data_IF_390220170763
#
_entry.id   IF_390220170763
#
_cell.length_a   1.000
_cell.length_b   1.000
_cell.length_c   1.000
_cell.angle_alpha   90.00
_cell.angle_beta   90.00
_cell.angle_gamma   90.00
#
_symmetry.space_group_name_H-M   'P 1'
#
loop_
_entity.id
_entity.type
_entity.pdbx_description
1 polymer ?
#
# COMPACT_ATOMS: atom_id res chain seq x y z
N UNK A 1 9.01 19.12 13.95
CA UNK A 1 9.72 17.95 13.10
C UNK A 1 10.08 17.90 12.04
N UNK A 2 10.89 17.25 11.16
CA UNK A 2 10.55 17.29 10.01
C UNK A 2 9.95 16.13 9.62
N UNK A 3 9.13 15.96 9.27
CA UNK A 3 8.06 14.72 8.85
C UNK A 3 8.63 13.67 7.75
N UNK A 4 9.38 13.94 6.19
CA UNK A 4 9.83 13.42 5.67
C UNK A 4 11.14 12.31 6.08
N UNK A 5 12.12 13.22 7.17
CA UNK A 5 13.02 12.78 7.82
C UNK A 5 12.63 11.72 8.76
N UNK A 6 11.40 11.77 9.16
CA UNK A 6 10.83 10.46 10.46
C UNK A 6 10.24 8.99 9.43
N UNK A 7 9.98 9.37 8.05
CA UNK A 7 9.31 8.54 7.33
C UNK A 7 10.98 7.62 7.25
N UNK A 8 11.90 8.24 6.60
CA UNK A 8 13.22 8.10 6.08
C UNK A 8 13.85 7.15 7.59
N UNK A 9 13.64 7.90 8.60
CA UNK A 9 14.45 6.93 9.90
C UNK A 9 13.55 5.89 10.14
N UNK A 10 12.52 5.35 9.47
CA UNK A 10 11.30 4.40 9.34
C UNK A 10 11.68 3.47 8.19
N UNK A 11 12.38 3.75 7.38
CA UNK A 11 12.58 3.15 6.17
C UNK A 11 13.78 1.88 5.95
N UNK A 12 13.84 0.90 6.26
CA UNK A 12 15.34 0.21 6.44
C UNK A 12 16.03 0.21 4.99
N UNK A 13 15.76 0.49 3.69
CA UNK A 13 16.43 0.52 2.91
C UNK A 13 17.58 1.93 2.43
N UNK A 14 17.35 3.08 3.43
CA UNK A 14 18.08 4.32 3.29
C UNK A 14 19.40 4.79 4.58
N UNK A 15 20.09 5.59 3.96
CA UNK A 15 20.71 5.67 5.59
C UNK A 15 20.52 6.79 6.72
N UNK A 16 19.04 7.17 6.59
CA UNK A 16 18.77 7.57 7.23
C UNK A 16 18.19 6.59 8.73
N UNK A 17 17.56 5.26 8.12
CA UNK A 17 17.43 4.46 9.06
C UNK A 17 17.61 4.41 10.45
N UNK A 18 16.94 4.56 11.47
CA UNK A 18 17.14 4.49 12.74
C UNK A 18 17.24 3.76 13.89
N UNK A 19 18.34 3.20 14.58
CA UNK A 19 17.65 1.63 15.29
C UNK A 19 16.75 2.17 16.31
N UNK A 20 16.49 3.68 16.34
CA UNK A 20 15.39 4.29 16.91
C UNK A 20 14.12 4.65 16.44
N UNK A 21 14.08 4.23 15.13
CA UNK A 21 12.42 4.24 14.87
C UNK A 21 11.86 3.65 15.45
N UNK A 22 10.36 3.61 15.05
CA UNK A 22 9.46 2.66 15.32
C UNK A 22 9.36 1.08 14.82
N UNK A 23 9.70 1.11 13.67
CA UNK A 23 9.71 0.10 12.51
C UNK A 23 10.96 -0.80 13.68
N UNK A 24 12.00 -0.22 13.56
CA UNK A 24 13.25 -1.31 13.93
C UNK A 24 12.75 -1.48 15.55
N UNK A 25 12.27 -0.61 16.42
CA UNK A 25 12.26 -1.13 17.72
C UNK A 25 10.79 -2.28 17.71
N UNK A 26 9.90 -1.81 16.57
CA UNK A 26 8.87 -3.37 16.87
C UNK A 26 9.79 -4.50 16.07
N UNK A 27 10.67 -4.13 15.16
CA UNK A 27 11.05 -5.83 14.64
C UNK A 27 12.28 -6.15 15.79
N UNK A 28 13.10 -5.82 15.97
CA UNK A 28 14.18 -6.00 16.88
C UNK A 28 13.74 -6.17 18.50
N UNK A 29 13.32 -5.21 18.86
CA UNK A 29 12.47 -5.86 20.24
C UNK A 29 11.65 -6.24 20.63
N UNK A 30 10.85 -6.88 20.04
CA UNK A 30 9.44 -6.98 19.75
C UNK A 30 8.77 -6.44 20.68
N UNK A 31 8.74 -5.04 20.68
CA UNK A 31 7.78 -3.89 22.01
C UNK A 31 7.14 -2.90 20.73
N UNK A 32 6.34 -2.32 21.02
CA UNK A 32 5.71 -1.08 20.67
C UNK A 32 5.94 0.27 21.40
N UNK A 33 7.19 0.80 20.57
CA UNK A 33 7.80 2.42 21.33
C UNK A 33 6.09 2.87 20.80
N UNK A 34 5.47 3.27 21.50
CA UNK A 34 4.19 4.53 21.83
C UNK A 34 4.53 5.76 21.26
N UNK A 35 5.85 6.51 21.76
CA UNK A 35 6.38 7.75 21.18
C UNK A 35 7.07 7.40 19.87
N UNK A 36 7.50 6.44 19.66
CA UNK A 36 8.44 6.65 18.16
C UNK A 36 7.22 6.38 17.15
N UNK A 37 6.10 5.43 17.60
CA UNK A 37 4.74 5.51 16.77
C UNK A 37 3.99 6.50 16.31
N UNK A 38 3.88 7.54 17.47
CA UNK A 38 3.26 8.60 17.53
C UNK A 38 3.99 9.98 16.45
N UNK A 39 5.53 9.56 16.48
CA UNK A 39 6.06 10.56 15.71
C UNK A 39 5.78 9.96 14.43
N UNK A 40 5.51 8.65 14.03
CA UNK A 40 5.45 8.40 12.57
C UNK A 40 4.03 8.58 12.55
N UNK A 41 3.19 8.47 12.74
CA UNK A 41 1.56 9.01 12.15
C UNK A 41 1.85 10.43 12.41
N UNK A 42 2.18 11.15 13.41
CA UNK A 42 2.04 12.12 13.04
C UNK A 42 3.07 12.98 11.70
N UNK A 43 3.76 12.27 11.61
CA UNK A 43 4.72 12.67 9.78
C UNK A 43 3.67 12.15 8.55
N UNK A 44 2.96 11.39 8.62
CA UNK A 44 1.93 10.53 7.89
C UNK A 44 1.04 11.65 7.97
N UNK A 45 1.15 12.07 8.44
CA UNK A 45 -0.45 13.13 8.67
C UNK A 45 -0.08 14.43 8.39
N UNK A 46 0.76 15.18 8.24
CA UNK A 46 1.76 16.46 8.40
C UNK A 46 1.93 15.79 6.58
N UNK A 47 2.56 14.97 5.78
CA UNK A 47 3.14 14.87 4.95
C UNK A 47 1.39 14.81 3.42
N UNK A 48 0.39 14.00 4.60
CA UNK A 48 -1.22 14.18 4.06
C UNK A 48 -1.45 15.44 3.20
N UNK A 49 -1.18 16.40 4.85
CA UNK A 49 -1.78 18.21 4.93
C UNK A 49 -1.07 18.65 3.94
N UNK A 50 0.34 18.47 3.31
CA UNK A 50 0.93 19.83 2.77
C UNK A 50 0.31 19.83 1.35
N UNK A 51 -0.33 21.15 1.07
CA UNK A 51 -0.69 22.01 -0.21
C UNK A 51 0.11 22.34 -1.87
N UNK A 52 0.63 21.24 -1.43
CA UNK A 52 1.81 21.43 -3.10
C UNK A 52 2.05 19.42 -3.27
N UNK A 53 2.01 19.83 -4.84
CA UNK A 53 2.50 18.11 -5.62
C UNK A 53 3.68 17.42 -4.85
N UNK A 54 2.73 15.68 -4.07
CA UNK A 54 3.56 15.67 -3.16
C UNK A 54 4.33 14.29 -3.80
N UNK A 55 6.02 14.51 -3.98
CA UNK A 55 6.99 13.93 -4.54
C UNK A 55 6.65 12.19 -4.79
N UNK A 56 6.36 11.51 -5.84
CA UNK A 56 6.40 10.48 -5.86
C UNK A 56 7.21 9.21 -4.89
N UNK A 57 8.73 9.97 -5.04
CA UNK A 57 9.66 9.13 -4.29
C UNK A 57 9.13 8.87 -2.95
N UNK A 58 8.51 9.57 -2.10
CA UNK A 58 7.89 9.48 -0.90
C UNK A 58 6.90 7.93 -0.77
N UNK A 59 6.29 8.09 -1.77
CA UNK A 59 5.10 6.76 -2.00
C UNK A 59 5.38 5.39 -1.76
N UNK A 60 7.19 5.06 -1.97
CA UNK A 60 7.83 3.96 -2.12
C UNK A 60 8.28 3.26 -0.42
N UNK A 61 8.58 4.55 0.12
CA UNK A 61 8.88 4.36 1.52
C UNK A 61 8.04 4.36 2.65
N UNK A 62 7.04 5.15 2.13
CA UNK A 62 5.38 4.53 2.77
C UNK A 62 4.69 3.73 2.85
N UNK A 63 4.79 2.74 1.62
CA UNK A 63 4.08 1.63 1.44
C UNK A 63 5.56 0.69 2.12
N UNK A 64 6.84 0.32 1.84
CA UNK A 64 7.21 -0.13 2.55
C UNK A 64 7.32 -0.27 3.78
N UNK A 65 6.83 1.23 5.30
CA UNK A 65 6.92 0.55 6.30
C UNK A 65 5.50 0.10 6.08
N UNK A 66 4.16 0.27 5.95
CA UNK A 66 3.21 -0.30 6.01
C UNK A 66 2.87 -1.54 5.72
N UNK A 67 3.58 -2.12 4.84
CA UNK A 67 3.73 -3.65 4.37
C UNK A 67 4.61 -4.30 5.40
N UNK A 68 5.55 -3.87 5.69
CA UNK A 68 6.47 -4.41 7.05
C UNK A 68 5.22 -4.28 8.74
N UNK A 69 5.04 -3.17 8.82
CA UNK A 69 3.63 -3.08 9.89
C UNK A 69 2.94 -4.18 9.94
N UNK A 70 2.45 -4.00 8.72
CA UNK A 70 0.94 -5.24 8.58
C UNK A 70 1.75 -6.60 8.58
N UNK A 71 2.78 -7.32 8.30
CA UNK A 71 3.54 -8.33 8.59
C UNK A 71 3.78 -8.46 10.10
N UNK A 72 4.37 -7.71 10.57
CA UNK A 72 4.40 -7.87 11.86
C UNK A 72 3.16 -8.31 12.86
N UNK A 73 2.07 -7.67 12.82
CA UNK A 73 1.09 -7.33 13.48
C UNK A 73 0.57 -8.26 13.54
N UNK A 74 0.60 -9.20 11.95
CA UNK A 74 -0.08 -10.72 11.36
C UNK A 74 0.81 -11.75 11.98
N UNK A 75 1.89 -11.48 12.25
CA UNK A 75 3.06 -12.41 12.82
C UNK A 75 2.30 -12.61 14.19
N UNK A 76 2.54 -11.38 14.96
CA UNK A 76 1.85 -11.16 16.12
C UNK A 76 0.33 -11.85 16.66
N UNK A 77 -0.33 -11.58 15.83
CA UNK A 77 -1.76 -12.54 15.78
C UNK A 77 -1.56 -14.37 15.81
N UNK A 78 -0.61 -14.38 14.96
CA UNK A 78 -0.34 -15.84 14.25
C UNK A 78 0.23 -16.67 15.40
N UNK A 79 -0.29 -17.26 16.25
CA UNK A 79 0.19 -18.28 18.00
C UNK A 79 1.22 -19.06 17.43
N UNK A 80 1.25 -19.25 15.89
CA UNK A 80 2.50 -20.26 14.80
C UNK A 80 3.37 -19.73 14.66
N UNK A 81 3.25 -18.04 14.25
CA UNK A 81 4.78 -17.24 14.23
C UNK A 81 5.60 -17.07 15.33
N UNK A 82 6.89 -17.62 15.27
CA UNK A 82 7.55 -17.15 16.59
C UNK A 82 7.49 -15.62 17.43
N UNK A 83 7.26 -14.37 16.72
CA UNK A 83 6.94 -13.05 16.86
C UNK A 83 5.61 -12.60 17.53
N UNK A 84 6.27 -12.10 18.75
CA UNK A 84 5.21 -11.56 19.81
C UNK A 84 5.71 -10.21 20.60
N UNK A 85 4.66 -9.90 19.99
CA UNK A 85 4.90 -8.30 20.70
C UNK A 85 4.57 -8.05 22.35
N UNK A 86 6.09 -7.74 23.06
CA UNK A 86 5.40 -8.27 24.26
C UNK A 86 5.36 -7.40 25.37
N UNK A 87 4.84 -5.79 25.17
CA UNK A 87 4.82 -5.30 26.41
C UNK A 87 3.32 -4.57 26.31
N UNK A 88 2.27 -4.89 25.04
CA UNK A 88 0.96 -4.56 25.04
C UNK A 88 -0.30 -5.97 25.09
N UNK A 89 -1.29 -5.86 25.18
CA UNK A 89 -2.09 -6.86 25.17
C UNK A 89 -2.38 -6.61 23.84
N UNK A 90 -3.12 -8.05 23.25
CA UNK A 90 -3.84 -8.33 22.04
C UNK A 90 -4.68 -7.46 21.69
N UNK A 91 -5.73 -6.69 22.88
CA UNK A 91 -6.70 -5.84 22.45
C UNK A 91 -6.02 -4.03 21.92
N UNK A 92 -5.23 -4.30 22.99
CA UNK A 92 -4.30 -2.82 22.35
C UNK A 92 -3.65 -2.81 20.99
N UNK A 93 -3.24 -4.07 20.42
CA UNK A 93 -2.16 -4.38 19.81
C UNK A 93 -2.94 -4.14 18.32
N UNK A 94 -4.47 -4.96 18.89
CA UNK A 94 -5.43 -4.94 17.38
C UNK A 94 -5.60 -3.20 17.28
N UNK A 95 -6.20 -2.93 17.81
CA UNK A 95 -6.45 -1.52 17.91
C UNK A 95 -5.14 -0.39 17.33
N UNK A 96 -4.19 -0.86 17.75
CA UNK A 96 -3.20 0.25 16.74
C UNK A 96 -3.04 -0.34 15.54
N UNK A 97 -2.87 -1.88 15.28
CA UNK A 97 -2.97 -2.45 14.15
C UNK A 97 -4.55 -1.38 13.20
N UNK A 98 -5.45 -1.13 13.64
CA UNK A 98 -6.63 -0.81 13.39
C UNK A 98 -5.89 0.66 13.02
N UNK A 99 -5.97 1.32 13.63
CA UNK A 99 -5.42 2.96 13.21
C UNK A 99 -4.46 3.09 12.39
N UNK A 100 -2.91 2.25 12.19
CA UNK A 100 -1.76 2.36 11.59
C UNK A 100 -2.24 2.30 10.29
N UNK A 101 -3.56 1.31 10.00
CA UNK A 101 -4.18 0.96 8.17
C UNK A 101 -4.67 1.90 8.24
N UNK A 102 -6.07 3.29 9.12
CA UNK A 102 -6.27 3.90 8.64
C UNK A 102 -5.27 5.29 8.39
N UNK A 103 -4.81 5.37 9.85
CA UNK A 103 -3.24 6.51 9.02
C UNK A 103 -2.83 6.18 7.60
N UNK A 104 -2.10 5.04 7.13
CA UNK A 104 -1.38 4.73 5.78
C UNK A 104 -2.98 5.02 5.09
N UNK A 105 -3.84 4.54 5.08
CA UNK A 105 -4.70 4.95 4.01
C UNK A 105 -5.55 6.08 3.51
N UNK A 106 -5.26 6.91 4.60
CA UNK A 106 -5.53 8.25 4.71
C UNK A 106 -4.31 9.14 3.87
N UNK A 107 -2.55 8.80 4.28
CA UNK A 107 -1.88 9.03 3.09
C UNK A 107 -1.74 8.83 2.25
N UNK A 108 -1.96 7.55 1.81
CA UNK A 108 -2.34 7.17 0.35
C UNK A 108 -3.08 7.75 -0.77
N UNK A 109 -4.52 8.44 0.11
CA UNK A 109 -5.50 8.77 -0.59
C UNK A 109 -5.50 10.35 -0.59
N UNK A 110 -4.65 11.02 0.06
CA UNK A 110 -4.29 12.74 0.17
C UNK A 110 -5.18 13.47 0.82
N UNK A 111 -6.16 12.26 1.91
CA UNK A 111 -7.05 12.95 2.56
C UNK A 111 -6.67 12.83 4.14
N UNK A 112 -6.85 13.56 5.12
CA UNK A 112 -6.55 13.28 6.09
C UNK A 112 -7.38 12.41 7.14
N UNK A 113 -6.58 11.67 7.64
CA UNK A 113 -7.34 9.96 8.08
C UNK A 113 -8.54 10.70 9.19
N UNK A 114 -9.56 9.55 9.08
CA UNK A 114 -10.86 9.74 10.46
C UNK A 114 -10.00 9.23 11.53
N UNK A 115 -9.61 9.56 12.50
CA UNK A 115 -9.63 9.13 13.67
C UNK A 115 -9.90 9.26 14.80
N UNK A 116 -11.34 9.96 14.55
CA UNK A 116 -12.33 10.36 15.74
C UNK A 116 -13.19 8.87 16.14
N UNK A 117 -12.91 8.13 15.56
CA UNK A 117 -13.52 6.89 16.00
C UNK A 117 -12.69 6.20 17.18
N UNK A 118 -11.26 6.51 17.08
CA UNK A 118 -10.05 6.03 17.71
C UNK A 118 -9.86 6.96 19.11
N UNK A 119 -10.88 6.72 19.98
CA UNK A 119 -10.60 7.82 21.14
C UNK A 119 -9.98 7.23 22.37
N UNK A 120 -9.37 5.92 22.28
CA UNK A 120 -9.08 5.30 24.07
C UNK A 120 -7.71 6.02 23.80
N UNK A 121 -6.72 6.34 23.05
CA UNK A 121 -5.47 7.16 22.70
C UNK A 121 -5.19 8.32 22.04
N UNK A 122 -5.02 9.21 21.94
CA UNK A 122 -4.53 10.82 21.26
C UNK A 122 -3.37 10.44 21.03
N UNK A 123 -2.93 10.89 19.86
CA UNK A 123 -1.36 11.37 19.85
C UNK A 123 -1.29 12.79 20.53
N UNK A 124 -0.20 12.78 21.40
CA UNK A 124 -0.26 14.52 21.95
C UNK A 124 0.31 14.91 20.84
N UNK A 125 1.67 15.39 19.73
CA UNK A 125 1.80 15.69 18.77
C UNK A 125 0.31 16.51 18.29
N UNK A 126 -0.90 15.83 17.59
CA UNK A 126 -1.96 16.18 16.85
C UNK A 126 -2.40 17.84 18.09
N UNK A 127 -2.65 17.47 19.30
CA UNK A 127 -3.57 18.05 20.17
C UNK A 127 -2.81 19.65 20.33
N UNK A 128 -1.42 19.72 20.22
CA UNK A 128 -0.46 20.83 20.15
C UNK A 128 -1.03 21.50 18.61
N UNK A 129 -1.60 21.38 17.78
CA UNK A 129 -1.44 21.95 16.35
C UNK A 129 -3.09 22.02 16.24
N UNK A 130 -4.01 21.72 17.16
CA UNK A 130 -5.30 22.11 17.29
C UNK A 130 -5.96 23.51 17.50
N UNK A 131 -4.62 24.13 17.78
CA UNK A 131 -4.93 25.82 18.12
C UNK A 131 -5.12 26.53 16.67
N UNK A 132 -4.00 25.83 15.67
CA UNK A 132 -4.17 26.40 14.42
C UNK A 132 -4.88 25.63 13.31
N UNK A 133 -5.31 24.84 13.47
CA UNK A 133 -6.35 23.42 12.83
C UNK A 133 -7.27 23.83 12.44
N UNK A 134 -8.09 24.79 13.43
CA UNK A 134 -9.51 25.87 13.61
C UNK A 134 -9.58 26.66 12.70
N UNK A 135 -7.94 27.26 12.13
CA UNK A 135 -7.69 28.66 11.23
C UNK A 135 -7.77 28.14 9.92
N UNK A 136 -7.31 26.69 9.77
CA UNK A 136 -7.27 26.07 8.23
C UNK A 136 -8.92 25.59 8.08
N UNK A 137 -9.52 24.89 8.99
CA UNK A 137 -10.87 24.93 8.32
C UNK A 137 -11.92 25.94 8.34
N UNK A 138 -11.58 27.02 8.54
CA UNK A 138 -12.77 28.02 8.49
C UNK A 138 -11.82 28.75 6.65
N UNK A 139 -10.54 28.51 6.66
CA UNK A 139 -10.28 29.19 5.25
C UNK A 139 -10.77 28.12 3.93
N UNK A 140 -11.20 27.00 4.41
CA UNK A 140 -11.72 26.27 3.54
C UNK A 140 -13.17 26.60 2.59
N UNK A 141 -13.52 27.71 3.11
CA UNK A 141 -15.52 28.01 3.46
C UNK A 141 -15.48 29.20 2.34
N UNK A 142 -14.24 29.55 1.75
CA UNK A 142 -14.32 31.03 1.05
C UNK A 142 -13.33 30.66 -0.06
N UNK A 143 -13.91 30.09 -1.17
CA UNK A 143 -13.41 30.41 -2.37
C UNK A 143 -13.12 31.46 -3.35
N UNK A 144 -12.01 31.35 -3.54
CA UNK A 144 -11.88 32.60 -4.74
C UNK A 144 -10.94 31.42 -6.38
N UNK A 145 -11.55 31.54 -7.16
CA UNK A 145 -11.51 30.54 -8.54
C UNK A 145 -10.57 31.79 -9.07
N UNK A 146 -9.54 31.21 -9.29
CA UNK A 146 -8.27 31.95 -10.66
C UNK A 146 -7.87 31.00 -11.45
N UNK A 147 -8.58 31.06 -12.50
CA UNK A 147 -8.01 30.07 -13.69
C UNK A 147 -6.95 31.06 -14.37
N UNK A 148 -5.93 30.28 -14.53
CA UNK A 148 -4.83 30.20 -15.62
C UNK A 148 -4.51 28.92 -16.57
N UNK A 149 -4.38 29.58 -17.90
CA UNK A 149 -4.51 29.10 -19.04
C UNK A 149 -3.26 28.20 -19.25
N UNK A 150 -3.24 27.33 -19.22
CA UNK A 150 -2.31 26.02 -19.60
C UNK A 150 -1.41 26.40 -21.24
N UNK A 151 0.22 26.59 -20.29
CA UNK A 151 0.95 26.64 -21.55
C UNK A 151 1.88 25.30 -21.89
N UNK A 152 1.37 24.29 -22.62
CA UNK A 152 1.76 23.94 -23.41
C UNK A 152 3.05 23.52 -23.84
N UNK A 153 4.16 23.29 -23.44
CA UNK A 153 5.07 22.64 -23.69
C UNK A 153 6.28 21.83 -22.84
N UNK A 154 6.34 20.93 -23.26
CA UNK A 154 7.28 20.10 -23.26
C UNK A 154 7.49 18.78 -23.93
N UNK A 155 7.96 18.34 -25.18
CA UNK A 155 8.24 17.26 -25.50
C UNK A 155 9.34 16.11 -25.13
N UNK A 156 8.67 15.58 -23.94
CA UNK A 156 9.42 14.48 -23.34
C UNK A 156 9.59 13.26 -24.27
N UNK A 157 10.49 12.79 -24.21
CA UNK A 157 10.92 11.46 -25.23
C UNK A 157 9.60 10.13 -24.91
N UNK A 158 8.76 10.20 -26.45
CA UNK A 158 8.06 9.07 -26.25
C UNK A 158 8.43 7.54 -26.12
N UNK A 159 9.25 7.48 -25.61
CA UNK A 159 10.35 6.26 -25.97
C UNK A 159 9.86 5.44 -24.19
N UNK A 160 9.00 5.17 -24.37
CA UNK A 160 8.70 4.20 -22.75
C UNK A 160 7.43 4.35 -22.42
N UNK A 161 6.11 4.99 -22.76
CA UNK A 161 5.40 5.08 -22.61
C UNK A 161 4.18 4.14 -23.08
N UNK A 162 3.14 3.61 -22.03
CA UNK A 162 2.21 2.51 -22.79
C UNK A 162 1.55 3.50 -23.15
N UNK A 163 0.71 2.80 -24.22
CA UNK A 163 -0.09 2.97 -25.06
C UNK A 163 -1.45 3.26 -23.76
N UNK A 164 -2.53 4.53 -25.19
CA UNK A 164 -3.69 4.52 -23.80
C UNK A 164 -4.47 3.44 -23.75
N UNK A 165 -4.73 2.69 -24.99
CA UNK A 165 -5.25 1.03 -24.85
C UNK A 165 -5.32 0.15 -23.70
N UNK A 166 -3.66 -0.02 -23.77
CA UNK A 166 -3.48 -0.81 -22.92
C UNK A 166 -3.35 0.11 -21.20
N UNK A 167 -3.10 0.99 -21.30
CA UNK A 167 -3.22 1.58 -19.59
C UNK A 167 -4.54 1.54 -19.55
N UNK A 168 -5.53 1.88 -19.95
CA UNK A 168 -6.81 1.40 -19.85
C UNK A 168 -7.53 -0.05 -19.64
N UNK A 169 -6.53 -0.24 -20.66
CA UNK A 169 -6.97 -2.11 -20.05
C UNK A 169 -6.46 -2.88 -18.38
N UNK A 170 -5.57 -1.95 -18.36
CA UNK A 170 -4.59 -2.36 -16.95
C UNK A 170 -5.22 -1.59 -15.85
N UNK A 171 -6.09 -0.54 -15.85
CA UNK A 171 -6.56 0.11 -15.11
C UNK A 171 -8.34 -0.29 -14.74
N UNK A 172 -8.87 -1.09 -16.27
CA UNK A 172 -9.60 -1.51 -16.25
C UNK A 172 -9.56 -2.98 -14.57
N UNK A 173 -8.87 -3.74 -14.91
CA UNK A 173 -7.98 -4.92 -14.27
C UNK A 173 -7.91 -4.62 -12.34
N UNK A 174 -7.35 -3.90 -12.32
CA UNK A 174 -7.31 -2.97 -11.05
C UNK A 174 -8.14 -2.39 -10.48
N UNK A 175 -9.49 -1.42 -10.78
CA UNK A 175 -10.31 -0.96 -10.63
C UNK A 175 -11.36 -1.85 -10.56
N UNK A 176 -11.29 -2.79 -10.90
CA UNK A 176 -12.06 -4.02 -10.61
C UNK A 176 -12.13 -4.64 -9.39
N UNK A 177 -11.24 -5.14 -8.46
CA UNK A 177 -10.41 -4.96 -7.52
C UNK A 177 -11.20 -4.26 -6.32
N UNK A 178 -11.40 -3.12 -6.96
CA UNK A 178 -11.64 -2.22 -5.47
C UNK A 178 -13.07 -2.74 -4.92
N UNK A 179 -12.65 -3.15 -3.95
CA UNK A 179 -13.91 -2.88 -2.75
C UNK A 179 -14.80 -2.06 -2.93
N UNK A 180 -16.32 -2.15 -2.54
CA UNK A 180 -17.38 -1.42 -2.79
C UNK A 180 -17.31 -0.09 -3.64
N UNK A 181 -16.13 -0.18 -5.16
CA UNK A 181 -16.20 0.69 -6.12
C UNK A 181 -16.92 0.66 -7.42
N UNK A 182 -17.35 1.81 -7.71
CA UNK A 182 -17.91 1.54 -8.80
C UNK A 182 -17.98 0.03 -9.93
N UNK A 183 -16.68 0.21 -9.89
CA UNK A 183 -16.21 -1.47 -10.84
C UNK A 183 -16.21 -2.38 -10.31
N UNK A 184 -16.18 -2.33 -9.33
CA UNK A 184 -16.16 -3.66 -8.40
C UNK A 184 -17.21 -4.79 -8.93
N UNK A 185 -16.08 -5.81 -9.18
CA UNK A 185 -16.44 -7.19 -9.89
C UNK A 185 -16.15 -8.45 -8.81
N UNK A 186 -17.09 -9.08 -8.59
CA UNK A 186 -17.46 -10.73 -7.92
C UNK A 186 -16.46 -11.63 -8.38
N UNK A 187 -15.83 -11.34 -9.78
CA UNK A 187 -14.80 -12.05 -10.54
C UNK A 187 -13.45 -11.94 -10.74
N UNK A 188 -13.17 -10.35 -9.72
CA UNK A 188 -11.84 -10.25 -9.75
C UNK A 188 -11.38 -10.77 -9.03
N UNK A 189 -10.06 -10.34 -8.90
CA UNK A 189 -8.91 -11.56 -7.84
C UNK A 189 -9.89 -11.19 -6.27
N UNK A 190 -9.67 -10.03 -5.80
CA UNK A 190 -10.06 -9.82 -4.15
C UNK A 190 -11.66 -10.06 -4.27
N UNK A 191 -12.49 -9.57 -5.13
CA UNK A 191 -14.02 -10.31 -5.47
C UNK A 191 -14.14 -11.87 -5.46
N UNK A 192 -13.36 -12.50 -5.79
CA UNK A 192 -13.49 -14.00 -5.53
C UNK A 192 -12.73 -14.47 -4.32
N UNK A 193 -11.84 -13.83 -3.73
CA UNK A 193 -10.93 -13.99 -2.60
C UNK A 193 -11.87 -13.41 -1.28
N UNK A 194 -12.49 -12.33 -1.77
CA UNK A 194 -13.21 -11.75 -0.43
C UNK A 194 -14.69 -12.64 -0.42
N UNK A 195 -15.59 -12.73 -1.34
CA UNK A 195 -17.14 -12.71 -1.40
C UNK A 195 -17.24 -14.28 -1.91
N UNK A 196 -16.58 -15.20 -2.26
CA UNK A 196 -16.13 -16.87 -3.17
C UNK A 196 -15.43 -17.58 -1.84
N UNK A 197 -14.52 -16.76 -1.21
CA UNK A 197 -13.51 -17.36 -0.30
C UNK A 197 -12.37 -18.56 -1.07
N UNK A 198 -12.33 -18.15 -2.48
CA UNK A 198 -11.48 -18.82 -3.26
C UNK A 198 -9.98 -17.97 -3.92
N UNK A 199 -9.21 -19.04 -3.35
CA UNK A 199 -7.99 -18.16 -4.11
C UNK A 199 -7.98 -18.75 -5.97
N UNK A 200 -8.21 -17.50 -6.89
CA UNK A 200 -7.97 -17.75 -8.24
C UNK A 200 -6.76 -17.37 -8.85
N UNK A 201 -5.74 -18.04 -8.73
CA UNK A 201 -4.61 -17.50 -9.79
C UNK A 201 -4.24 -16.72 -11.04
N UNK A 202 -5.46 -17.27 -11.79
CA UNK A 202 -5.44 -16.71 -13.24
C UNK A 202 -6.16 -15.72 -13.09
N UNK A 203 -7.15 -14.45 -12.16
CA UNK A 203 -7.31 -13.30 -11.95
C UNK A 203 -5.89 -12.77 -11.26
N UNK A 204 -6.26 -13.91 -10.14
CA UNK A 204 -3.98 -12.58 -9.49
C UNK A 204 -3.06 -12.22 -10.77
N UNK A 205 -3.07 -13.16 -11.77
CA UNK A 205 -1.99 -13.65 -12.09
C UNK A 205 -2.30 -11.85 -13.32
N UNK A 206 -3.58 -11.87 -13.88
CA UNK A 206 -4.41 -10.94 -14.64
C UNK A 206 -3.98 -9.72 -13.70
N UNK A 207 -4.53 -9.08 -12.54
CA UNK A 207 -3.56 -8.50 -11.35
C UNK A 207 -2.37 -8.20 -11.42
N UNK A 208 -1.81 -8.78 -11.57
CA UNK A 208 -0.30 -8.71 -11.47
C UNK A 208 0.24 -8.31 -12.74
N UNK A 209 -0.15 -8.69 -13.86
CA UNK A 209 0.16 -8.39 -14.95
C UNK A 209 0.13 -6.69 -14.95
N UNK A 210 -1.27 -6.27 -15.23
CA UNK A 210 -1.95 -4.76 -14.50
C UNK A 210 -0.88 -3.53 -13.89
N UNK A 211 -0.33 -4.40 -12.43
CA UNK A 211 0.51 -3.98 -11.90
C UNK A 211 1.75 -3.66 -12.29
N UNK A 212 2.54 -5.10 -13.17
CA UNK A 212 4.10 -4.41 -13.16
C UNK A 212 3.76 -4.01 -14.78
N UNK A 213 3.06 -4.04 -15.85
CA UNK A 213 2.74 -2.88 -16.81
C UNK A 213 2.66 -1.45 -16.13
N UNK A 214 1.81 -1.08 -15.66
CA UNK A 214 1.93 0.37 -14.68
C UNK A 214 3.02 0.96 -14.07
N UNK A 215 3.57 -0.18 -13.27
CA UNK A 215 5.02 0.45 -12.58
C UNK A 215 6.21 0.15 -13.78
N UNK A 216 6.00 -0.08 -15.25
CA UNK A 216 7.06 0.09 -16.51
C UNK A 216 6.65 1.53 -16.62
N UNK A 217 5.98 1.70 -16.72
CA UNK A 217 5.64 3.12 -17.56
C UNK A 217 6.06 4.22 -16.89
N UNK A 218 7.11 5.11 -17.31
CA UNK A 218 7.49 5.87 -16.64
C UNK A 218 7.00 7.07 -16.47
N UNK A 219 5.75 7.59 -17.09
CA UNK A 219 4.58 8.35 -16.63
C UNK A 219 3.61 8.27 -15.60
N UNK A 220 3.35 7.41 -15.17
CA UNK A 220 2.39 6.46 -14.33
C UNK A 220 2.80 6.40 -12.83
N UNK A 221 2.57 7.97 -12.70
CA UNK A 221 3.33 8.38 -11.02
C UNK A 221 2.67 7.17 -10.07
N UNK A 222 2.90 6.59 -9.48
CA UNK A 222 1.94 5.95 -8.04
C UNK A 222 0.88 6.99 -7.28
N UNK A 223 1.30 8.60 -7.71
CA UNK A 223 0.19 9.09 -7.05
C UNK A 223 -1.05 9.15 -7.84
N UNK A 224 -1.65 8.86 -8.94
CA UNK A 224 -2.94 8.96 -9.54
C UNK A 224 -3.70 7.66 -9.34
N UNK A 225 -2.68 6.63 -9.27
CA UNK A 225 -3.45 5.16 -8.44
C UNK A 225 -3.10 4.37 -7.41
N UNK A 226 -2.46 4.97 -6.67
CA UNK A 226 -1.42 4.69 -5.26
C UNK A 226 -2.29 3.93 -4.13
N UNK A 227 -3.38 5.01 -4.09
CA UNK A 227 -4.61 4.57 -3.34
C UNK A 227 -5.14 3.52 -3.52
N UNK A 228 -5.68 3.29 -4.84
CA UNK A 228 -6.48 2.28 -5.24
C UNK A 228 -5.50 0.99 -5.61
N UNK A 229 -4.69 0.96 -5.67
CA UNK A 229 -3.44 -0.05 -5.79
C UNK A 229 -3.07 -0.91 -4.28
N UNK A 230 -2.64 0.62 -3.12
CA UNK A 230 -2.33 0.21 -1.59
C UNK A 230 -4.11 -0.33 -1.21
N UNK A 231 -5.05 -0.03 -1.41
CA UNK A 231 -5.93 -0.92 -0.93
C UNK A 231 -6.33 -1.89 -1.57
N UNK A 232 -6.46 -2.51 -2.94
CA UNK A 232 -6.19 -4.13 -2.99
C UNK A 232 -5.14 -4.74 -2.40
N UNK A 233 -3.41 -4.35 -2.18
CA UNK A 233 -2.82 -4.80 -1.16
C UNK A 233 -3.54 -5.37 0.16
N UNK A 234 -3.86 -3.99 0.75
CA UNK A 234 -4.10 -4.45 2.17
C UNK A 234 -5.01 -4.82 2.52
N UNK A 235 -6.44 -4.95 1.42
CA UNK A 235 -7.15 -6.05 1.77
C UNK A 235 -7.15 -7.79 1.32
N UNK A 236 -6.37 -7.54 0.42
CA UNK A 236 -5.58 -9.03 -0.13
C UNK A 236 -5.21 -9.66 1.34
N UNK A 237 -4.28 -8.79 1.20
CA UNK A 237 -2.85 -9.22 2.90
C UNK A 237 -3.60 -9.65 3.85
N UNK A 238 -4.87 -8.95 4.26
CA UNK A 238 -5.92 -8.95 5.77
C UNK A 238 -6.34 -10.22 5.79
N UNK A 239 -7.14 -10.77 4.27
CA UNK A 239 -7.82 -11.81 4.24
C UNK A 239 -6.80 -12.94 4.05
N UNK A 240 -5.87 -13.03 3.70
CA UNK A 240 -4.53 -14.24 3.23
C UNK A 240 -4.11 -14.34 4.42
N UNK A 241 -3.47 -13.42 5.03
CA UNK A 241 -2.97 -13.21 6.81
C UNK A 241 -4.08 -14.16 7.45
N UNK A 242 -5.73 -13.64 7.51
CA UNK A 242 -6.68 -14.18 8.35
C UNK A 242 -6.62 -15.55 8.01
N UNK A 243 -6.39 -16.10 6.78
CA UNK A 243 -6.49 -17.66 6.92
C UNK A 243 -5.58 -18.30 7.27
N UNK A 244 -4.30 -17.76 7.29
CA UNK A 244 -3.18 -18.53 8.15
C UNK A 244 -3.52 -18.43 9.32
N UNK A 245 -4.18 -17.68 10.42
CA UNK A 245 -4.34 -17.23 11.57
C UNK A 245 -5.54 -18.63 11.97
N UNK A 246 -5.15 -19.24 12.79
CA UNK A 246 -6.19 -20.73 13.45
C UNK A 246 -7.41 -20.38 14.05
N UNK A 247 -7.33 -19.12 14.88
CA UNK A 247 -8.22 -18.03 15.47
C UNK A 247 -9.28 -17.62 14.90
N UNK A 248 -9.04 -17.23 13.58
CA UNK A 248 -9.57 -16.56 12.19
C UNK A 248 -10.77 -17.41 12.11
N UNK A 249 -11.93 -16.85 11.68
CA UNK A 249 -13.07 -17.77 11.02
C UNK A 249 -12.93 -17.38 9.12
N UNK A 250 -12.23 -16.90 8.92
CA UNK A 250 -12.06 -16.64 7.37
C UNK A 250 -10.97 -17.81 7.14
N UNK A 251 -11.46 -18.75 6.23
CA UNK A 251 -11.16 -20.04 5.36
C UNK A 251 -10.79 -20.01 3.95
N UNK A 252 -9.95 -19.88 3.51
CA UNK A 252 -10.37 -19.75 1.99
C UNK A 252 -9.98 -21.32 1.50
N UNK A 253 -11.07 -21.68 0.49
CA UNK A 253 -11.00 -23.06 0.21
C UNK A 253 -9.77 -23.42 -0.74
N UNK A 254 -9.48 -25.06 -0.71
CA UNK A 254 -8.91 -25.82 -1.68
C UNK A 254 -7.48 -25.51 -1.80
N UNK A 255 -6.87 -24.39 -0.49
CA UNK A 255 -5.94 -23.64 -1.15
C UNK A 255 -4.69 -24.44 0.24
N UNK A 256 -3.49 -24.61 0.34
CA UNK A 256 -2.33 -24.85 1.33
C UNK A 256 -2.04 -23.26 1.81
N UNK A 257 -1.83 -23.41 3.18
CA UNK A 257 -0.80 -22.58 3.71
C UNK A 257 0.05 -22.00 3.11
N UNK A 258 0.90 -22.90 2.42
CA UNK A 258 2.44 -22.77 1.89
C UNK A 258 1.72 -21.84 0.11
N UNK A 259 0.84 -22.03 -0.27
CA UNK A 259 0.56 -21.20 -1.03
C UNK A 259 0.17 -19.73 -0.94
N UNK A 260 -0.70 -19.95 0.33
CA UNK A 260 -0.81 -18.40 0.46
C UNK A 260 0.72 -17.76 1.48
N UNK A 261 1.68 -18.62 1.69
CA UNK A 261 2.64 -17.54 2.27
C UNK A 261 3.27 -17.07 1.22
N UNK A 262 3.42 -18.18 -0.08
CA UNK A 262 4.13 -17.83 -1.26
C UNK A 262 3.53 -16.39 -1.88
N UNK A 263 2.41 -16.64 -1.93
CA UNK A 263 1.04 -15.37 -2.75
C UNK A 263 1.83 -14.03 -1.82
N UNK A 264 1.49 -14.07 -0.45
CA UNK A 264 1.89 -12.85 0.27
C UNK A 264 2.95 -12.52 -0.10
N UNK A 265 4.38 -13.29 -0.11
CA UNK A 265 6.12 -12.71 -0.79
C UNK A 265 5.38 -12.03 -2.10
N UNK A 266 5.11 -12.84 -2.80
CA UNK A 266 4.64 -12.53 -4.31
C UNK A 266 4.28 -10.82 -4.44
N UNK A 267 3.12 -10.99 -3.58
CA UNK A 267 2.64 -9.47 -3.58
C UNK A 267 3.52 -8.40 -3.44
N UNK A 268 4.47 -9.01 -2.08
CA UNK A 268 5.13 -7.67 -1.42
C UNK A 268 6.07 -7.50 -2.52
N UNK A 269 6.83 -8.36 -2.89
CA UNK A 269 7.24 -7.88 -4.67
C UNK A 269 6.96 -7.17 -5.57
N UNK A 270 5.87 -7.45 -6.04
CA UNK A 270 4.71 -6.94 -7.45
C UNK A 270 4.71 -5.35 -6.94
N UNK A 271 3.68 -5.28 -5.50
CA UNK A 271 3.22 -4.15 -5.39
C UNK A 271 4.77 -3.19 -4.63
N UNK A 272 5.39 -3.96 -4.46
CA UNK A 272 6.88 -2.95 -3.90
C UNK A 272 7.46 -2.18 -5.08
N UNK A 273 7.10 -3.03 -6.13
CA UNK A 273 7.73 -2.49 -7.50
C UNK A 273 7.08 -1.22 -8.23
N UNK A 274 5.59 -1.43 -8.59
CA UNK A 274 4.76 -0.23 -8.24
C UNK A 274 5.25 1.01 -7.65
N UNK A 275 4.51 1.08 -6.19
CA UNK A 275 5.46 2.16 -5.36
C UNK A 275 6.85 2.63 -5.76
N UNK A 276 7.67 1.68 -6.14
CA UNK A 276 9.03 2.40 -6.59
C UNK A 276 9.36 2.57 -7.46
N UNK A 277 7.95 2.93 -8.80
CA UNK A 277 7.97 2.38 -10.03
C UNK A 277 9.08 2.15 -10.81
N UNK A 278 9.09 0.89 -10.61
CA UNK A 278 10.14 -0.07 -11.38
C UNK A 278 9.85 -1.14 -11.19
N UNK A 279 9.25 -1.87 -12.12
CA UNK A 279 9.21 -3.59 -12.24
C UNK A 279 10.56 -4.18 -11.58
N UNK A 280 9.83 -5.53 -10.39
CA UNK A 280 10.84 -5.96 -10.37
C UNK A 280 11.47 -7.17 -11.09
N UNK A 281 12.41 -7.98 -11.20
CA UNK A 281 12.81 -8.87 -11.21
C UNK A 281 12.17 -9.85 -11.19
N UNK A 282 10.90 -10.57 -11.82
CA UNK A 282 9.77 -11.70 -11.22
C UNK A 282 10.23 -12.92 -11.80
N UNK A 283 11.74 -12.93 -12.52
CA UNK A 283 12.74 -14.26 -13.10
C UNK A 283 13.97 -14.89 -11.89
N UNK A 284 14.05 -14.02 -11.27
CA UNK A 284 14.74 -13.87 -9.80
C UNK A 284 14.40 -14.08 -9.15
N UNK A 285 12.75 -13.13 -8.65
CA UNK A 285 12.64 -13.45 -7.36
C UNK A 285 11.34 -15.04 -6.99
N UNK A 286 10.89 -15.41 -8.46
CA UNK A 286 9.99 -16.83 -8.01
C UNK A 286 10.62 -17.62 -9.27
N UNK A 287 10.42 -18.73 -8.51
CA UNK A 287 10.23 -19.90 -9.66
C UNK A 287 9.35 -20.36 -10.40
N UNK A 288 7.94 -20.25 -9.66
CA UNK A 288 6.62 -19.91 -10.58
C UNK A 288 6.53 -18.78 -11.68
N UNK A 289 6.27 -19.11 -12.60
CA UNK A 289 6.06 -17.62 -13.47
C UNK A 289 4.88 -17.48 -13.71
N UNK A 290 4.71 -16.25 -13.78
CA UNK A 290 2.90 -15.98 -14.50
C UNK A 290 2.75 -16.73 -16.17
N UNK A 291 2.31 -16.90 -16.13
CA UNK A 291 1.97 -17.22 -17.79
C UNK A 291 1.31 -16.68 -18.45
N UNK A 292 1.23 -15.27 -18.64
CA UNK A 292 0.87 -14.46 -18.89
C UNK A 292 1.95 -13.15 -19.57
N UNK A 293 3.00 -13.56 -18.64
CA UNK A 293 4.40 -12.60 -18.96
C UNK A 293 5.37 -12.31 -19.90
N UNK A 294 4.91 -13.98 -20.93
CA UNK A 294 5.52 -14.94 -21.71
C UNK A 294 4.95 -14.49 -23.21
N UNK A 295 4.17 -13.77 -23.68
CA UNK A 295 3.66 -13.69 -24.48
C UNK A 295 3.65 -12.28 -25.58
N UNK A 296 4.96 -11.82 -25.33
CA UNK A 296 5.29 -10.79 -26.23
C UNK A 296 6.42 -11.30 -27.26
N UNK A 297 6.88 -12.36 -27.49
CA UNK A 297 7.81 -13.00 -28.17
C UNK A 297 7.11 -13.87 -29.28
N UNK A 298 5.99 -14.13 -29.46
CA UNK A 298 5.19 -15.26 -30.09
C UNK A 298 4.92 -14.70 -31.51
N UNK A 299 4.93 -13.43 -31.91
CA UNK A 299 4.09 -13.32 -33.47
C UNK A 299 5.82 -12.34 -34.03
N UNK A 300 6.92 -13.20 -34.45
CA UNK A 300 7.74 -13.02 -35.71
C UNK A 300 8.34 -14.23 -35.98
N UNK A 301 7.50 -14.61 -36.86
CA UNK A 301 8.23 -15.48 -37.65
C UNK A 301 7.34 -17.00 -38.33
N UNK A 302 6.35 -16.29 -38.76
CA UNK A 302 5.46 -17.10 -39.75
C UNK A 302 6.37 -17.03 -41.14
N UNK A 303 6.68 -18.80 -41.82
CA UNK A 303 7.56 -18.43 -42.03
C UNK A 303 6.73 -18.76 -44.23
N UNK A 304 7.60 -18.17 -44.90
CA UNK A 304 6.85 -17.96 -46.14
C UNK A 304 6.55 -18.89 -47.08
#
# INVERSE_FOLDING_TARGET
MNPLSIILENFPHCEEFSEQSFMNILYEERRIDLDAYWKLEWALIQLTSAEEDYPHDQYWPVFQIFSHLSSMFCAHANKYDLYDIRNFDDWFINDLMARTRIVFEGYFMGRAPDITCLQDYVNPLLESETSSATEIALRNCSGQVSGEEDDESELADEQGRMDMESQTRCLEIIYKNVSYGMQWSAQSFLGMLHDQQRLDMDAYWQLECAILQLSRDQLNEPGSHGWTVHQIFSAACNRLHAHLDPDDSVQIRDVSKERIRTLLQRMNVVFDGFFKGKAPDMDAAFEEKNPLMHDERGTRDAPR
#
